data_IF_588991705354
#
_entry.id   IF_588991705354
#
_cell.length_a   1.000
_cell.length_b   1.000
_cell.length_c   1.000
_cell.angle_alpha   90.00
_cell.angle_beta   90.00
_cell.angle_gamma   90.00
#
_symmetry.space_group_name_H-M   'P 1'
#
loop_
_entity.id
_entity.type
_entity.pdbx_description
1 polymer ?
#
# COMPACT_ATOMS: atom_id res chain seq x y z
N UNK A 1 0.38 13.56 -14.44
CA UNK A 1 1.34 13.37 -13.28
C UNK A 1 0.60 12.01 -12.74
N UNK A 2 0.96 10.60 -12.09
CA UNK A 2 -0.10 9.99 -11.28
C UNK A 2 -0.63 10.46 -10.37
N UNK A 3 0.79 10.86 -9.85
CA UNK A 3 0.35 11.53 -8.42
C UNK A 3 1.81 12.78 -8.04
N UNK A 4 1.56 13.87 -7.24
CA UNK A 4 2.33 15.07 -6.66
C UNK A 4 3.59 14.16 -6.28
N UNK A 5 4.51 14.96 -6.35
CA UNK A 5 6.05 14.43 -5.92
C UNK A 5 6.31 14.42 -4.65
N UNK A 6 5.52 15.35 -3.67
CA UNK A 6 5.19 15.25 -2.91
C UNK A 6 4.23 14.77 -1.43
N UNK A 7 3.81 13.71 -2.12
CA UNK A 7 3.00 12.41 -1.65
C UNK A 7 3.99 11.66 -1.25
N UNK A 8 4.96 10.99 -2.30
CA UNK A 8 6.30 10.57 -2.18
C UNK A 8 7.28 10.84 -1.62
N UNK A 9 7.57 11.98 -0.98
CA UNK A 9 8.19 12.59 0.39
C UNK A 9 7.39 12.65 1.21
N UNK A 10 6.23 12.23 1.35
CA UNK A 10 5.69 12.39 2.98
C UNK A 10 5.68 10.90 3.32
N UNK A 11 5.07 10.24 2.49
CA UNK A 11 4.97 8.76 2.01
C UNK A 11 5.97 7.65 1.61
N UNK A 12 7.18 8.06 2.22
CA UNK A 12 8.17 7.44 2.11
C UNK A 12 8.09 5.98 2.20
N UNK A 13 8.74 5.46 1.80
CA UNK A 13 8.83 3.38 1.85
C UNK A 13 8.72 2.66 3.10
N UNK A 14 9.78 3.76 4.03
CA UNK A 14 9.78 3.80 5.72
C UNK A 14 8.17 3.48 6.13
N UNK A 15 7.74 4.68 6.08
CA UNK A 15 6.04 4.93 6.58
C UNK A 15 5.17 4.28 5.58
N UNK A 16 5.22 3.79 4.37
CA UNK A 16 4.34 2.90 3.80
C UNK A 16 4.45 1.30 4.38
N UNK A 17 5.91 0.41 4.27
CA UNK A 17 5.76 -0.24 5.40
C UNK A 17 5.59 0.09 6.77
N UNK A 18 5.78 0.91 7.37
CA UNK A 18 5.20 0.97 9.11
C UNK A 18 3.60 0.99 9.23
N UNK A 19 2.85 1.69 7.84
CA UNK A 19 1.08 1.53 7.76
C UNK A 19 0.50 -0.15 7.08
N UNK A 20 2.00 -0.49 6.39
CA UNK A 20 1.04 -1.58 5.98
C UNK A 20 1.60 -2.95 6.90
N UNK A 21 2.76 -2.84 7.23
CA UNK A 21 3.13 -4.09 7.60
C UNK A 21 2.29 -5.02 9.10
N UNK A 22 1.39 -4.30 9.68
CA UNK A 22 1.01 -4.98 10.32
C UNK A 22 -0.39 -5.83 9.80
N UNK A 23 -1.35 -5.59 8.57
CA UNK A 23 -1.76 -5.97 7.65
C UNK A 23 -1.11 -7.16 6.75
N UNK A 24 0.22 -7.04 6.42
CA UNK A 24 0.92 -7.86 5.82
C UNK A 24 1.42 -9.04 6.71
N UNK A 25 1.53 -9.07 7.72
CA UNK A 25 2.07 -9.71 8.98
C UNK A 25 0.99 -10.74 9.32
N UNK A 26 -0.40 -10.12 9.93
CA UNK A 26 -0.82 -11.10 10.07
C UNK A 26 -2.38 -11.94 9.23
N UNK A 27 -2.03 -11.33 7.99
CA UNK A 27 -2.07 -12.30 6.68
C UNK A 27 -1.52 -13.26 6.60
N UNK A 28 -0.36 -12.89 6.69
CA UNK A 28 0.94 -14.48 6.39
C UNK A 28 0.64 -14.89 8.10
N UNK A 29 0.63 -15.06 8.89
CA UNK A 29 0.71 -15.52 9.95
C UNK A 29 2.11 -15.35 10.54
N UNK A 30 2.94 -14.15 9.99
CA UNK A 30 4.12 -13.59 10.26
C UNK A 30 4.39 -12.94 11.52
N UNK A 31 5.43 -13.18 12.35
CA UNK A 31 5.79 -12.20 13.34
C UNK A 31 5.92 -10.63 12.47
N UNK A 32 5.98 -9.41 13.35
CA UNK A 32 5.73 -8.17 12.81
C UNK A 32 6.79 -7.13 12.01
N UNK A 33 8.09 -8.30 12.47
CA UNK A 33 9.71 -7.76 11.78
C UNK A 33 9.96 -8.45 10.75
N UNK A 34 9.83 -9.95 10.92
CA UNK A 34 9.67 -10.55 9.50
C UNK A 34 8.61 -10.11 8.84
N UNK A 35 7.36 -9.74 8.52
CA UNK A 35 6.38 -9.25 8.21
C UNK A 35 6.88 -7.86 7.35
N UNK A 36 7.23 -6.42 7.88
CA UNK A 36 7.82 -5.70 7.88
C UNK A 36 8.90 -5.68 6.82
N UNK A 37 9.91 -7.04 7.16
CA UNK A 37 11.52 -7.02 6.33
C UNK A 37 10.55 -7.29 4.64
N UNK A 38 9.87 -8.12 4.44
CA UNK A 38 9.99 -9.14 3.51
C UNK A 38 8.47 -7.86 2.62
N UNK A 39 7.86 -6.96 3.11
CA UNK A 39 6.93 -6.10 2.58
C UNK A 39 8.06 -4.95 2.41
N UNK A 40 9.26 -4.59 3.18
CA UNK A 40 10.01 -3.71 2.91
C UNK A 40 10.65 -3.97 1.58
N UNK A 41 11.18 -5.48 1.03
CA UNK A 41 11.86 -5.84 0.21
C UNK A 41 10.75 -5.87 -1.49
N UNK A 42 9.63 -6.10 -0.79
CA UNK A 42 8.51 -6.10 -1.87
C UNK A 42 8.59 -4.44 -2.50
N UNK A 43 8.60 -3.33 -1.84
CA UNK A 43 7.97 -2.12 -1.57
C UNK A 43 9.77 -1.58 -2.19
N UNK A 44 10.59 -2.22 -2.57
CA UNK A 44 11.71 -1.54 -3.02
C UNK A 44 11.68 -1.00 -4.58
N UNK A 45 10.76 -2.00 -5.38
CA UNK A 45 10.78 -2.04 -6.41
C UNK A 45 9.61 -1.27 -7.28
N UNK A 46 9.35 -1.34 -8.42
CA UNK A 46 8.45 -0.27 -9.00
C UNK A 46 6.52 -0.57 -8.55
N UNK A 47 6.37 -1.90 -7.67
CA UNK A 47 5.12 -1.80 -6.69
C UNK A 47 4.71 -0.60 -5.97
N UNK A 48 5.60 -0.10 -5.20
CA UNK A 48 5.78 1.35 -4.45
C UNK A 48 5.36 2.50 -5.14
N UNK A 49 5.88 2.87 -6.55
CA UNK A 49 5.06 3.34 -7.09
C UNK A 49 3.49 3.16 -7.63
N UNK A 50 3.04 2.27 -8.14
CA UNK A 50 1.81 2.05 -8.50
C UNK A 50 0.76 1.83 -7.30
N UNK A 51 1.51 1.92 -5.80
CA UNK A 51 0.67 1.29 -4.52
C UNK A 51 0.20 2.97 -4.63
N UNK A 52 1.47 4.07 -4.54
CA UNK A 52 1.14 5.55 -4.26
C UNK A 52 0.00 6.13 -4.93
N UNK A 53 0.24 5.70 -6.19
CA UNK A 53 -0.71 6.04 -7.17
C UNK A 53 -1.72 5.96 -7.37
N UNK A 54 -2.14 4.81 -6.27
CA UNK A 54 -3.79 4.02 -6.47
C UNK A 54 -4.28 5.16 -4.95
N UNK A 55 -2.98 4.95 -3.77
CA UNK A 55 -3.19 5.33 -3.14
C UNK A 55 -3.68 7.46 -2.97
N UNK A 56 -3.02 7.63 -4.05
CA UNK A 56 -3.23 9.32 -4.44
C UNK A 56 -5.24 9.16 -4.79
N UNK A 57 -5.29 8.47 -6.01
CA UNK A 57 -6.63 8.44 -6.26
C UNK A 57 -7.54 8.64 -5.46
N UNK A 58 -7.55 7.44 -4.38
CA UNK A 58 -8.16 7.04 -2.72
C UNK A 58 -8.23 8.44 -2.05
N UNK A 59 -6.85 9.12 -1.59
CA UNK A 59 -7.37 10.23 -1.71
C UNK A 59 -7.94 11.32 -1.59
N UNK A 60 -8.05 11.88 -3.01
CA UNK A 60 -8.71 12.46 -3.40
C UNK A 60 -10.33 12.42 -3.81
N UNK A 61 -10.39 10.96 -3.82
CA UNK A 61 -11.92 10.66 -3.58
C UNK A 61 -12.61 10.48 -2.38
N UNK A 62 -12.01 10.35 -1.25
CA UNK A 62 -11.74 10.22 0.19
C UNK A 62 -12.29 11.99 0.96
N UNK A 63 -11.37 13.03 -0.06
CA UNK A 63 -11.86 14.45 0.58
C UNK A 63 -12.24 15.29 -0.22
N UNK A 64 -13.57 15.12 -0.11
CA UNK A 64 -14.49 15.67 -1.33
C UNK A 64 -14.55 17.62 -1.12
N UNK A 65 -14.01 17.74 -0.45
CA UNK A 65 -13.68 19.28 -0.09
C UNK A 65 -12.52 20.36 0.00
N UNK A 66 -11.48 19.64 -0.12
CA UNK A 66 -9.77 19.59 -0.03
C UNK A 66 -10.01 19.87 -1.61
N UNK A 67 -8.80 20.48 -1.96
CA UNK A 67 -8.05 20.82 -3.02
C UNK A 67 -6.79 19.93 -2.97
N UNK A 68 -5.41 19.57 -4.17
CA UNK A 68 -4.74 18.74 -3.92
C UNK A 68 -3.73 18.73 -2.88
N UNK A 69 -4.04 20.30 -2.35
CA UNK A 69 -3.04 20.80 -1.83
C UNK A 69 -2.77 20.86 -0.27
N UNK A 70 -4.69 20.91 0.14
CA UNK A 70 -5.33 20.96 1.28
C UNK A 70 -5.24 19.51 1.65
N UNK A 71 -5.26 18.21 0.73
CA UNK A 71 -5.36 16.79 0.70
C UNK A 71 -3.56 16.23 1.36
N UNK A 72 -2.21 16.99 0.50
CA UNK A 72 -1.09 17.01 1.25
C UNK A 72 -1.04 17.30 2.85
N UNK A 73 -1.22 18.55 3.02
CA UNK A 73 -1.39 19.36 4.53
C UNK A 73 -1.93 18.59 5.35
N UNK A 74 -3.11 17.75 4.85
CA UNK A 74 -3.93 16.37 6.00
C UNK A 74 -3.12 15.76 5.97
N UNK A 75 -2.37 15.06 5.07
CA UNK A 75 -1.24 13.61 4.88
C UNK A 75 0.02 14.12 5.88
N UNK A 76 0.07 15.83 5.49
CA UNK A 76 1.94 15.79 6.50
C UNK A 76 1.77 16.21 8.11
N UNK A 77 0.05 17.00 8.39
CA UNK A 77 -0.29 17.11 9.53
C UNK A 77 -0.37 15.62 10.34
N UNK A 78 -0.97 14.25 9.76
CA UNK A 78 -1.26 13.42 10.32
C UNK A 78 0.34 12.80 10.58
N UNK A 79 1.20 12.61 9.96
CA UNK A 79 2.38 11.90 9.94
C UNK A 79 3.73 13.10 10.44
N UNK A 80 3.08 14.50 11.11
CA UNK A 80 4.13 15.11 11.63
C UNK A 80 4.96 14.50 12.87
N UNK A 81 3.86 14.04 14.27
CA UNK A 81 4.77 13.35 15.02
C UNK A 81 5.21 11.96 15.20
N UNK A 82 4.49 11.18 14.60
CA UNK A 82 4.55 9.68 14.40
C UNK A 82 4.88 8.93 12.80
N UNK A 83 5.51 9.47 12.12
CA UNK A 83 5.57 9.33 10.67
C UNK A 83 5.15 7.29 10.75
N UNK A 84 6.47 7.17 11.15
CA UNK A 84 6.36 5.11 11.94
C UNK A 84 5.56 4.35 12.75
N UNK A 85 4.59 4.95 12.89
CA UNK A 85 3.88 4.98 14.32
C UNK A 85 2.68 3.42 13.26
N UNK A 86 2.53 2.69 13.49
CA UNK A 86 2.13 1.30 12.84
C UNK A 86 0.79 1.63 12.56
N UNK A 87 0.65 1.11 11.46
CA UNK A 87 -1.20 0.95 10.89
C UNK A 87 -1.44 0.38 11.70
N UNK A 88 -3.39 0.58 11.61
CA UNK A 88 -4.00 -0.80 11.94
C UNK A 88 -4.10 -1.74 11.35
N UNK A 89 -3.70 -2.89 11.20
CA UNK A 89 -4.44 -4.29 10.83
C UNK A 89 -5.78 -4.36 9.93
N UNK A 90 -6.20 -4.85 8.89
CA UNK A 90 -6.86 -4.53 8.28
C UNK A 90 -7.31 -6.27 7.85
N UNK A 91 -8.96 -6.27 7.63
CA UNK A 91 -9.23 -8.02 7.49
C UNK A 91 -9.23 -8.52 6.17
N UNK A 92 -8.70 -9.12 5.72
CA UNK A 92 -8.13 -9.47 4.54
C UNK A 92 -9.38 -9.39 3.92
N UNK A 93 -10.02 -9.22 2.81
CA UNK A 93 -10.43 -9.57 1.57
C UNK A 93 -10.07 -9.84 0.49
N UNK A 94 -10.79 -10.53 -0.45
CA UNK A 94 -10.20 -10.88 -2.16
C UNK A 94 -9.48 -9.88 -2.68
N UNK A 95 -9.70 -8.71 -2.58
CA UNK A 95 -8.94 -7.40 -3.01
C UNK A 95 -8.04 -7.31 -2.65
N UNK A 96 -7.90 -7.38 -1.39
CA UNK A 96 -6.12 -7.11 -0.31
C UNK A 96 -5.64 -8.59 -0.33
N UNK A 97 -6.12 -9.78 -0.75
CA UNK A 97 -5.30 -10.81 -0.77
C UNK A 97 -4.84 -10.22 -1.91
N UNK A 98 -5.43 -10.28 -3.08
CA UNK A 98 -4.71 -9.85 -4.49
C UNK A 98 -3.48 -9.32 -4.51
N UNK A 99 -3.30 -7.63 -3.57
CA UNK A 99 -2.11 -6.60 -3.48
C UNK A 99 -1.38 -7.52 -2.56
N UNK A 100 -1.48 -8.77 -1.61
CA UNK A 100 -0.93 -9.37 -0.87
C UNK A 100 0.27 -10.31 -1.66
N UNK A 101 -0.45 -11.09 -2.25
CA UNK A 101 0.05 -12.19 -3.44
C UNK A 101 0.95 -11.23 -4.78
N UNK A 102 0.68 -9.74 -4.68
CA UNK A 102 1.71 -8.93 -5.44
C UNK A 102 2.83 -8.71 -4.94
N UNK A 103 2.72 -7.90 -3.39
CA UNK A 103 3.92 -7.86 -2.41
C UNK A 103 4.69 -8.98 -2.60
N UNK A 104 4.06 -10.57 -2.56
CA UNK A 104 4.76 -11.97 -2.56
C UNK A 104 5.73 -12.32 -3.69
N UNK A 105 4.78 -11.40 -4.84
CA UNK A 105 5.94 -12.04 -5.95
C UNK A 105 7.01 -10.79 -6.17
N UNK A 106 6.77 -10.11 -5.75
CA UNK A 106 7.70 -8.72 -5.71
C UNK A 106 9.23 -9.00 -4.92
N UNK A 107 8.25 -9.71 -3.44
CA UNK A 107 9.45 -10.42 -2.50
C UNK A 107 9.91 -11.34 -2.79
N UNK A 108 10.00 -11.77 -3.88
CA UNK A 108 10.29 -13.57 -4.51
C UNK A 108 10.13 -14.45 -3.69
N UNK A 109 9.02 -14.70 -2.65
CA UNK A 109 8.44 -15.36 -1.82
C UNK A 109 6.78 -16.07 -2.52
N UNK A 110 6.04 -15.36 -3.57
CA UNK A 110 5.45 -16.20 -4.43
C UNK A 110 5.77 -17.67 -4.88
N UNK A 111 5.06 -18.38 -5.17
CA UNK A 111 5.26 -19.89 -6.05
C UNK A 111 5.20 -19.35 -7.61
N UNK A 112 5.77 -19.86 -8.76
CA UNK A 112 5.57 -19.81 -10.04
C UNK A 112 4.16 -19.90 -10.89
N UNK A 113 3.45 -21.07 -9.80
CA UNK A 113 2.15 -21.27 -10.09
C UNK A 113 1.26 -19.44 -9.99
N UNK A 114 1.47 -19.25 -8.96
CA UNK A 114 0.93 -18.08 -8.38
C UNK A 114 1.35 -16.99 -9.37
N UNK A 115 2.54 -16.60 -9.78
CA UNK A 115 2.92 -16.03 -10.81
C UNK A 115 2.44 -15.81 -12.05
N UNK A 116 2.15 -17.32 -12.92
CA UNK A 116 1.49 -17.46 -14.19
C UNK A 116 0.07 -16.92 -13.71
N UNK A 117 -0.76 -17.48 -13.23
CA UNK A 117 -1.87 -16.61 -12.73
C UNK A 117 -2.09 -15.37 -12.78
N UNK A 118 -1.10 -14.81 -12.11
CA UNK A 118 -1.70 -12.88 -12.34
C UNK A 118 -1.03 -12.88 -13.60
N UNK A 119 -0.14 -13.31 -14.36
CA UNK A 119 -0.23 -12.92 -15.85
C UNK A 119 -1.64 -13.08 -16.81
N UNK A 120 -2.37 -13.95 -16.35
CA UNK A 120 -3.50 -13.85 -16.61
C UNK A 120 -4.49 -12.49 -17.28
N UNK A 121 -5.34 -12.38 -17.82
CA UNK A 121 -6.12 -11.21 -18.10
C UNK A 121 -7.00 -10.81 -16.55
N UNK A 122 -7.23 -11.94 -16.14
CA UNK A 122 -8.05 -12.05 -15.08
C UNK A 122 -7.43 -11.65 -13.33
N UNK A 123 -6.15 -12.43 -13.73
CA UNK A 123 -5.09 -12.07 -13.09
C UNK A 123 -4.75 -10.22 -12.84
N UNK A 124 -4.33 -9.46 -14.12
CA UNK A 124 -3.94 -8.37 -14.30
C UNK A 124 -5.19 -7.44 -13.63
N UNK A 125 -6.88 -7.91 -13.74
CA UNK A 125 -7.93 -7.06 -13.47
C UNK A 125 -7.61 -7.36 -11.84
N UNK A 126 -7.53 -8.82 -11.38
CA UNK A 126 -7.26 -8.65 -9.76
C UNK A 126 -6.04 -8.14 -9.29
N UNK A 127 -5.06 -7.92 -9.76
CA UNK A 127 -3.97 -7.35 -9.34
C UNK A 127 -4.07 -5.54 -9.32
N UNK A 128 -5.20 -5.14 -9.91
CA UNK A 128 -5.51 -3.73 -10.01
C UNK A 128 -6.47 -3.07 -8.99
N UNK A 129 -7.49 -4.08 -8.98
CA UNK A 129 -8.60 -3.84 -7.36
C UNK A 129 -7.44 -4.47 -6.53
N UNK A 130 -6.61 -4.96 -6.26
CA UNK A 130 -5.91 -5.22 -4.92
C UNK A 130 -4.97 -3.90 -4.49
N UNK A 131 -4.05 -3.32 -6.09
CA UNK A 131 -3.73 -2.00 -5.66
C UNK A 131 -4.64 -1.34 -5.41
N UNK A 132 -6.17 -0.83 -5.68
CA UNK A 132 -7.22 0.09 -4.99
C UNK A 132 -7.46 -0.15 -4.02
N UNK A 133 -7.51 -1.46 -3.71
CA UNK A 133 -7.83 -1.92 -2.24
C UNK A 133 -6.78 -1.09 -0.91
N UNK A 134 -5.11 -1.34 -1.46
CA UNK A 134 -4.44 -1.13 -0.96
C UNK A 134 -3.85 0.25 -0.59
N UNK A 135 -3.98 1.07 -1.71
CA UNK A 135 -4.28 2.23 -1.85
C UNK A 135 -5.30 3.02 -0.84
N UNK A 136 -6.19 2.10 -0.77
CA UNK A 136 -7.27 2.70 0.05
C UNK A 136 -7.34 2.82 1.44
N UNK A 137 -6.71 1.61 1.49
CA UNK A 137 -5.68 1.39 3.25
C UNK A 137 -5.12 2.52 3.63
N UNK A 138 -3.92 2.66 2.84
CA UNK A 138 -3.14 2.78 2.86
C UNK A 138 -3.32 4.72 3.30
N UNK A 139 -4.26 5.29 2.26
CA UNK A 139 -4.91 6.56 2.19
C UNK A 139 -5.64 6.57 3.54
N UNK A 140 -6.05 5.73 4.05
CA UNK A 140 -6.48 5.96 5.77
C UNK A 140 -5.50 6.08 6.35
N UNK A 141 -5.21 5.14 6.41
CA UNK A 141 -3.68 5.42 7.84
C UNK A 141 -2.47 6.61 7.87
N UNK A 142 -2.91 7.71 6.25
CA UNK A 142 -1.91 8.26 5.95
C UNK A 142 -2.27 9.42 6.27
N UNK A 143 -4.17 9.66 6.81
CA UNK A 143 -4.72 10.82 7.26
C UNK A 143 -5.39 10.85 8.29
N UNK A 144 -4.73 9.40 9.13
CA UNK A 144 -5.06 9.20 10.88
C UNK A 144 -4.98 9.97 12.04
#
# INVERSE_FOLDING_TARGET
MRYPARLAHLATRAIVVAKLAPTYADAHQLDHDEGAGRLNTALSGPLLEDLLAATWQALLGGTKKLDEEGVLEKVAKSLRERPLRPGRSAPVTPDLSAFLLLADLAAGTASDAAGRVMETDAGKARARAGLAAAGQLLARELTR
#
